data_IF_139385769987
#
_entry.id   IF_139385769987
#
_cell.length_a   1.000
_cell.length_b   1.000
_cell.length_c   1.000
_cell.angle_alpha   90.00
_cell.angle_beta   90.00
_cell.angle_gamma   90.00
#
_symmetry.space_group_name_H-M   'P 1'
#
loop_
_entity.id
_entity.type
_entity.pdbx_description
1 polymer ?
#
# COMPACT_ATOMS: atom_id res chain seq x y z
N UNK A 1 -2.49 4.04 -18.02
CA UNK A 1 -1.03 3.94 -18.83
C UNK A 1 -0.94 3.08 -17.37
N UNK A 2 -0.26 1.50 -17.84
CA UNK A 2 0.29 0.29 -17.42
C UNK A 2 1.42 -0.07 -17.67
N UNK A 3 2.76 -0.06 -16.67
CA UNK A 3 4.12 -0.04 -16.79
C UNK A 3 4.55 -1.02 -15.77
N UNK A 4 5.55 -1.54 -16.04
CA UNK A 4 6.19 -2.79 -14.80
C UNK A 4 6.12 -2.33 -13.73
N UNK A 5 5.45 -2.51 -12.39
CA UNK A 5 5.03 -1.97 -10.69
C UNK A 5 4.35 -0.93 -11.14
N UNK A 6 3.94 -0.51 -11.90
CA UNK A 6 3.35 0.81 -11.47
C UNK A 6 2.06 0.78 -12.91
N UNK A 7 0.45 1.60 -12.02
CA UNK A 7 -0.46 2.07 -12.80
C UNK A 7 -0.66 3.40 -13.09
N UNK A 8 -0.83 3.95 -14.22
CA UNK A 8 -1.58 5.36 -13.64
C UNK A 8 -3.09 5.37 -13.86
N UNK A 9 -3.98 6.15 -13.40
CA UNK A 9 -5.26 6.14 -13.61
C UNK A 9 -5.25 7.97 -13.43
N UNK A 10 -6.29 8.35 -13.89
CA UNK A 10 -7.13 9.44 -13.97
C UNK A 10 -8.49 9.50 -12.62
N UNK A 11 -8.30 10.40 -11.68
CA UNK A 11 -9.41 10.76 -10.80
C UNK A 11 -9.83 11.65 -10.39
N UNK A 12 -10.54 12.47 -9.34
CA UNK A 12 -10.93 12.97 -8.60
C UNK A 12 -9.84 12.62 -7.16
N UNK A 13 -9.85 13.68 -6.06
CA UNK A 13 -9.45 13.51 -4.94
C UNK A 13 -10.65 12.16 -3.65
N UNK A 14 -11.42 12.25 -4.42
CA UNK A 14 -12.17 10.81 -3.89
C UNK A 14 -11.44 9.57 -4.59
N UNK A 15 -10.82 9.44 -5.55
CA UNK A 15 -10.38 8.37 -6.04
C UNK A 15 -9.15 8.22 -5.23
N UNK A 16 -8.42 9.01 -4.68
CA UNK A 16 -7.31 8.62 -3.92
C UNK A 16 -7.63 8.20 -2.69
N UNK A 17 -8.75 8.62 -1.89
CA UNK A 17 -8.55 8.08 -0.64
C UNK A 17 -9.34 6.28 -1.34
N UNK A 18 -10.36 6.52 -2.19
CA UNK A 18 -11.02 5.22 -2.67
C UNK A 18 -9.92 4.17 -3.19
N UNK A 19 -8.51 4.67 -3.33
CA UNK A 19 -6.93 4.03 -3.87
C UNK A 19 -7.01 3.53 -2.70
N UNK A 20 -6.42 3.99 -1.87
CA UNK A 20 -5.43 3.94 -0.48
C UNK A 20 -6.55 2.91 0.47
N UNK A 21 -7.36 3.07 0.23
CA UNK A 21 -8.84 2.06 1.23
C UNK A 21 -9.11 0.49 0.52
N UNK A 22 -9.32 0.61 -0.80
CA UNK A 22 -9.97 -0.45 -1.24
C UNK A 22 -8.81 -1.10 -2.03
N UNK A 23 -7.54 -0.88 -2.42
CA UNK A 23 -6.30 -1.77 -3.43
C UNK A 23 -6.03 -2.59 -2.71
N UNK A 24 -5.94 -3.82 -3.05
CA UNK A 24 -5.48 -4.77 -2.19
C UNK A 24 -3.79 -5.45 -2.58
N UNK A 25 -3.62 -4.80 -3.55
CA UNK A 25 -2.09 -5.68 -4.59
C UNK A 25 -1.11 -4.06 -4.59
N UNK A 26 -1.78 -2.64 -4.53
CA UNK A 26 -0.65 -1.75 -4.43
C UNK A 26 0.22 -1.79 -2.78
N UNK A 27 1.26 -1.44 -3.48
CA UNK A 27 1.81 -1.11 -2.25
C UNK A 27 1.74 0.40 -1.91
N UNK A 28 1.69 1.83 -2.67
CA UNK A 28 1.32 2.84 -2.32
C UNK A 28 0.37 3.59 -3.53
N UNK A 29 0.11 4.62 -2.72
CA UNK A 29 -0.80 5.03 -3.76
C UNK A 29 0.02 6.72 -3.72
N UNK A 30 0.31 7.41 -5.31
CA UNK A 30 1.20 8.45 -5.40
C UNK A 30 -0.15 9.68 -5.62
N UNK A 31 0.06 10.54 -5.49
CA UNK A 31 -0.86 11.76 -6.26
C UNK A 31 0.59 12.29 -7.47
N UNK A 32 0.43 11.80 -8.76
CA UNK A 32 1.19 12.35 -10.13
C UNK A 32 1.36 13.72 -9.61
N UNK A 33 2.27 15.11 -8.99
CA UNK A 33 2.97 15.88 -9.38
C UNK A 33 3.44 16.83 -10.74
N UNK A 34 4.46 15.20 -11.37
CA UNK A 34 4.88 15.57 -12.76
C UNK A 34 5.40 14.86 -13.62
N UNK A 35 5.46 14.91 -14.88
CA UNK A 35 6.45 14.06 -15.70
C UNK A 35 7.34 15.27 -16.50
N UNK A 36 8.35 14.82 -16.65
CA UNK A 36 9.27 15.18 -17.95
C UNK A 36 10.61 14.68 -18.06
N UNK A 37 11.32 14.43 -19.21
CA UNK A 37 12.32 14.32 -19.36
C UNK A 37 13.02 15.08 -18.67
N UNK A 38 14.45 14.30 -18.42
CA UNK A 38 16.04 15.25 -17.87
C UNK A 38 17.04 14.38 -17.83
N UNK A 39 18.07 14.61 -18.71
CA UNK A 39 19.03 14.16 -18.50
C UNK A 39 20.53 14.92 -17.88
N UNK A 40 20.02 15.94 -17.68
CA UNK A 40 21.44 16.50 -16.85
C UNK A 40 20.47 17.25 -15.38
N UNK A 41 21.44 17.36 -14.61
CA UNK A 41 20.81 17.82 -12.90
C UNK A 41 20.41 19.07 -13.22
N UNK A 42 20.85 20.48 -14.16
CA UNK A 42 20.07 21.49 -14.78
C UNK A 42 18.84 20.90 -15.28
N UNK A 43 18.61 20.74 -15.55
CA UNK A 43 17.14 20.19 -16.61
C UNK A 43 16.51 19.53 -14.96
N UNK A 44 16.78 18.94 -14.44
CA UNK A 44 16.12 18.22 -13.59
C UNK A 44 15.59 19.29 -12.57
N UNK A 45 16.47 19.96 -11.69
CA UNK A 45 16.53 21.27 -11.32
C UNK A 45 15.09 22.43 -11.85
N UNK A 46 15.51 22.48 -12.68
CA UNK A 46 14.80 23.97 -13.52
C UNK A 46 13.31 23.12 -13.91
N UNK A 47 12.92 21.89 -14.64
CA UNK A 47 11.31 21.47 -15.14
C UNK A 47 10.64 21.29 -13.28
N UNK A 48 11.41 20.44 -12.13
CA UNK A 48 11.06 20.37 -10.91
C UNK A 48 10.44 21.70 -10.37
N UNK A 49 11.56 22.62 -10.29
CA UNK A 49 10.89 24.52 -10.27
C UNK A 49 9.80 24.57 -10.95
N UNK A 50 9.14 23.87 -12.22
CA UNK A 50 8.30 24.38 -12.69
C UNK A 50 6.69 23.82 -12.48
N UNK A 51 7.29 23.22 -11.52
CA UNK A 51 5.49 22.34 -10.82
C UNK A 51 4.89 23.03 -10.01
N UNK A 52 3.84 23.41 -9.67
CA UNK A 52 2.67 24.15 -8.90
C UNK A 52 3.06 23.64 -7.72
N UNK A 53 3.91 23.69 -6.93
CA UNK A 53 4.11 22.87 -5.44
C UNK A 53 3.55 23.50 -4.57
N UNK A 54 3.27 24.50 -4.88
CA UNK A 54 2.18 25.38 -3.81
C UNK A 54 0.42 24.91 -3.96
N UNK A 55 0.32 24.33 -5.21
CA UNK A 55 -1.02 23.56 -5.53
C UNK A 55 -1.00 22.10 -4.40
N UNK A 56 -0.31 22.00 -4.20
CA UNK A 56 0.25 20.27 -3.23
C UNK A 56 -0.04 20.75 -2.04
N UNK A 57 1.27 22.02 -1.55
CA UNK A 57 1.83 22.00 0.05
C UNK A 57 1.37 23.37 0.33
N UNK A 58 1.15 23.64 1.36
CA UNK A 58 1.03 24.63 2.15
C UNK A 58 2.30 25.14 2.79
N UNK A 59 2.73 26.67 2.81
CA UNK A 59 3.30 27.05 3.02
C UNK A 59 4.55 26.60 4.58
N UNK A 60 3.30 26.23 5.36
CA UNK A 60 3.86 25.71 6.62
C UNK A 60 4.18 23.65 6.86
N UNK A 61 3.93 23.02 5.29
CA UNK A 61 4.31 21.62 5.25
C UNK A 61 5.62 21.67 5.14
N UNK A 62 6.00 20.33 5.78
CA UNK A 62 7.11 19.38 5.41
C UNK A 62 7.03 18.64 4.19
N UNK A 63 8.20 18.81 3.44
CA UNK A 63 8.32 18.39 2.16
C UNK A 63 9.78 17.87 2.09
N UNK A 64 9.81 16.75 1.55
CA UNK A 64 11.12 15.91 1.27
C UNK A 64 10.99 15.06 0.20
N UNK A 65 12.22 14.66 -0.68
CA UNK A 65 12.13 13.62 -1.27
C UNK A 65 12.50 12.32 -0.65
N UNK A 66 11.38 11.23 -0.54
CA UNK A 66 11.83 10.31 0.42
C UNK A 66 12.74 8.97 -0.11
N UNK A 67 12.54 8.81 -1.77
CA UNK A 67 13.12 8.06 -2.47
C UNK A 67 12.90 8.63 -3.87
N UNK A 68 14.31 8.24 -4.33
CA UNK A 68 14.67 8.52 -5.46
C UNK A 68 14.54 7.05 -6.26
N UNK A 69 14.38 6.51 -7.70
CA UNK A 69 14.87 5.06 -8.24
C UNK A 69 15.35 5.82 -9.60
N UNK A 70 16.26 5.26 -10.03
CA UNK A 70 16.31 5.52 -11.54
C UNK A 70 16.43 4.30 -12.52
N UNK A 71 16.17 4.02 -13.62
CA UNK A 71 16.55 2.78 -14.13
C UNK A 71 16.85 3.32 -15.92
N UNK A 72 18.03 2.80 -16.53
CA UNK A 72 18.09 3.34 -17.95
C UNK A 72 18.28 4.77 -18.04
N UNK A 73 18.75 5.04 -17.37
CA UNK A 73 18.67 6.79 -16.86
C UNK A 73 19.95 7.49 -16.98
N UNK A 74 20.16 8.88 -17.56
CA UNK A 74 21.16 9.52 -17.33
C UNK A 74 21.74 9.74 -15.86
N UNK A 75 20.86 10.16 -15.06
CA UNK A 75 21.04 10.56 -13.27
C UNK A 75 20.26 9.56 -13.17
N UNK A 76 21.57 8.92 -12.51
CA UNK A 76 21.24 7.58 -11.55
C UNK A 76 21.63 7.52 -10.04
N UNK A 77 21.98 8.82 -9.44
CA UNK A 77 22.57 8.80 -8.32
C UNK A 77 21.53 9.38 -7.38
N UNK A 78 20.82 8.42 -6.73
CA UNK A 78 19.55 8.64 -5.75
C UNK A 78 19.89 10.21 -5.21
N UNK A 79 20.70 10.11 -4.01
CA UNK A 79 20.95 10.97 -3.62
C UNK A 79 21.54 12.42 -4.09
N UNK A 80 22.03 12.53 -5.27
CA UNK A 80 21.93 13.55 -5.73
C UNK A 80 20.76 14.24 -6.37
N UNK A 81 19.55 13.14 -6.85
CA UNK A 81 18.55 13.77 -7.64
C UNK A 81 17.33 13.75 -6.41
N UNK A 82 17.60 13.67 -4.85
CA UNK A 82 16.87 14.11 -3.80
C UNK A 82 17.23 15.41 -3.70
N UNK A 83 18.92 16.13 -3.53
CA UNK A 83 19.45 17.14 -3.11
C UNK A 83 18.45 17.52 -4.14
N UNK A 84 19.03 17.55 -5.39
CA UNK A 84 18.44 18.67 -6.58
C UNK A 84 16.96 19.17 -6.63
N UNK A 85 16.23 17.86 -6.05
CA UNK A 85 14.61 18.16 -6.11
C UNK A 85 14.41 18.73 -5.13
N UNK A 86 14.75 18.70 -3.66
CA UNK A 86 14.86 19.42 -2.48
C UNK A 86 14.52 20.99 -2.78
N UNK A 87 15.89 21.07 -3.49
CA UNK A 87 16.26 22.58 -3.37
C UNK A 87 15.26 23.24 -4.94
N UNK A 88 15.65 22.93 -5.62
CA UNK A 88 14.39 23.26 -6.86
C UNK A 88 12.99 23.50 -6.04
N UNK A 89 12.41 22.67 -4.88
CA UNK A 89 11.14 22.82 -4.66
C UNK A 89 11.12 23.88 -3.60
N UNK A 90 12.19 23.93 -3.11
CA UNK A 90 12.18 25.51 -2.22
C UNK A 90 12.39 26.42 -2.81
N UNK A 91 13.30 26.80 -3.61
CA UNK A 91 12.83 27.82 -4.63
C UNK A 91 11.93 28.56 -5.38
N UNK A 92 10.71 26.71 -5.81
CA UNK A 92 9.89 27.67 -6.20
C UNK A 92 8.92 28.30 -5.14
N UNK A 93 8.97 27.60 -3.86
CA UNK A 93 8.31 28.07 -2.52
C UNK A 93 8.52 29.35 -2.24
N UNK A 94 10.03 29.68 -2.35
CA UNK A 94 10.29 30.72 -1.81
C UNK A 94 9.93 31.90 -2.88
N UNK A 95 9.59 31.63 -4.25
CA UNK A 95 8.74 32.58 -5.18
C UNK A 95 7.36 32.55 -4.76
N UNK A 96 6.51 31.43 -4.48
CA UNK A 96 5.34 31.75 -4.27
C UNK A 96 4.22 32.37 -3.50
N UNK A 97 5.42 31.68 -1.86
CA UNK A 97 5.01 32.14 -0.44
C UNK A 97 5.68 33.74 -0.04
N UNK A 98 6.54 34.05 -0.97
CA UNK A 98 7.31 35.13 -0.64
C UNK A 98 8.21 35.32 0.64
N UNK A 99 8.66 34.01 1.10
CA UNK A 99 9.09 33.92 2.30
C UNK A 99 10.44 32.97 2.17
N UNK A 100 11.74 33.68 2.65
CA UNK A 100 12.84 32.89 2.79
C UNK A 100 13.25 31.95 3.05
N UNK A 101 12.56 31.24 4.92
CA UNK A 101 12.43 30.20 5.21
C UNK A 101 10.57 29.85 5.53
N UNK A 102 11.14 28.36 5.64
CA UNK A 102 9.69 27.39 5.82
C UNK A 102 9.78 27.05 7.22
N UNK A 103 8.72 26.64 8.37
CA UNK A 103 8.42 26.22 9.41
C UNK A 103 8.97 24.76 9.73
N UNK A 104 7.91 24.20 8.40
CA UNK A 104 7.87 22.62 8.48
C UNK A 104 7.37 22.00 9.34
N UNK A 105 6.88 22.61 10.49
CA UNK A 105 5.54 22.41 11.20
C UNK A 105 4.48 21.75 11.10
N UNK A 106 3.76 21.96 10.12
CA UNK A 106 2.72 21.34 9.52
C UNK A 106 2.73 20.07 8.88
N UNK A 107 1.91 19.40 8.25
CA UNK A 107 1.81 18.06 7.65
C UNK A 107 2.87 17.74 6.96
N UNK A 108 2.91 16.62 7.13
CA UNK A 108 4.27 15.91 5.84
C UNK A 108 3.76 15.42 4.66
N UNK A 109 4.82 16.07 3.36
CA UNK A 109 4.22 15.75 2.10
C UNK A 109 5.68 14.97 1.88
N UNK A 110 5.91 13.60 1.72
CA UNK A 110 6.55 12.60 1.55
C UNK A 110 6.93 12.55 -0.39
N UNK A 111 7.79 13.23 -1.05
CA UNK A 111 7.69 13.21 -2.73
C UNK A 111 8.69 11.93 -2.74
N UNK A 112 8.32 11.12 -4.03
CA UNK A 112 9.13 10.00 -4.83
C UNK A 112 9.19 10.55 -5.76
N UNK A 113 10.57 10.10 -6.72
CA UNK A 113 10.50 9.83 -7.90
C UNK A 113 11.27 9.05 -8.60
N UNK A 114 10.80 8.55 -9.67
CA UNK A 114 11.13 7.67 -10.50
C UNK A 114 11.74 7.95 -11.56
N UNK A 115 12.93 7.63 -12.19
CA UNK A 115 13.10 7.52 -13.50
C UNK A 115 13.48 6.41 -14.02
N UNK A 116 12.73 6.55 -15.01
CA UNK A 116 12.81 5.54 -16.67
C UNK A 116 13.17 6.09 -18.10
N UNK A 117 14.31 5.54 -18.59
CA UNK A 117 14.65 6.26 -19.76
C UNK A 117 14.36 7.55 -19.81
N UNK A 118 15.31 7.96 -19.07
CA UNK A 118 15.57 9.26 -18.53
C UNK A 118 13.79 10.45 -18.44
N UNK A 119 13.07 9.16 -17.84
CA UNK A 119 11.71 10.11 -17.85
C UNK A 119 11.82 10.46 -16.44
N UNK A 120 11.64 11.57 -15.93
CA UNK A 120 11.14 11.45 -14.65
C UNK A 120 9.63 11.86 -14.25
N UNK A 121 9.27 10.48 -13.50
CA UNK A 121 7.64 10.82 -13.02
C UNK A 121 7.84 11.14 -11.16
N UNK A 122 7.09 12.02 -11.11
CA UNK A 122 7.04 12.56 -9.56
C UNK A 122 5.89 12.47 -9.10
N UNK A 123 5.94 11.74 -8.05
CA UNK A 123 4.80 11.52 -7.06
C UNK A 123 4.52 12.27 -5.82
N UNK A 124 3.51 12.44 -4.91
CA UNK A 124 3.34 12.73 -3.74
C UNK A 124 3.13 11.72 -2.98
N UNK A 125 3.53 10.88 -1.83
CA UNK A 125 2.92 9.54 -1.30
C UNK A 125 1.36 9.75 -0.57
N UNK A 126 0.81 9.54 -1.01
CA UNK A 126 -0.68 9.55 -0.15
C UNK A 126 -0.55 8.69 1.12
N UNK A 127 0.08 7.60 0.92
CA UNK A 127 -0.44 6.49 1.71
C UNK A 127 0.89 6.33 2.88
N UNK A 128 1.46 6.90 2.98
CA UNK A 128 2.62 6.93 4.22
C UNK A 128 3.44 5.40 4.36
N UNK A 129 2.83 4.75 5.22
CA UNK A 129 3.06 3.28 5.82
C UNK A 129 2.55 2.75 4.56
N UNK A 130 3.57 1.49 4.08
CA UNK A 130 3.24 0.59 2.88
C UNK A 130 2.07 -0.18 3.03
N UNK A 131 1.61 -0.39 1.93
CA UNK A 131 0.17 -0.56 1.74
C UNK A 131 -0.44 -2.09 2.72
N UNK A 132 1.17 -2.49 2.05
CA UNK A 132 0.99 -4.28 2.53
C UNK A 132 0.57 -4.43 4.64
N UNK A 133 1.32 -3.06 5.25
CA UNK A 133 1.14 -2.77 6.70
C UNK A 133 -0.76 -2.55 7.04
N UNK A 134 -1.52 -3.78 6.60
CA UNK A 134 -2.97 -3.44 7.10
C UNK A 134 -3.63 -3.32 8.34
N UNK A 135 -2.95 -3.21 9.16
CA UNK A 135 -2.95 -3.20 11.20
C UNK A 135 -3.51 -3.92 11.40
N UNK A 136 -3.52 -5.33 10.68
CA UNK A 136 -4.21 -6.14 11.72
C UNK A 136 -2.81 -7.53 12.19
N UNK A 137 -1.47 -7.24 11.16
CA UNK A 137 -0.83 -8.07 12.33
C UNK A 137 0.45 -7.50 13.09
N UNK A 138 0.93 -7.76 14.25
CA UNK A 138 0.46 -7.44 15.59
C UNK A 138 2.24 -8.64 15.57
N UNK A 139 1.97 -9.85 14.89
CA UNK A 139 2.73 -10.93 15.90
C UNK A 139 3.41 -11.50 14.06
N UNK A 140 4.47 -11.40 14.03
CA UNK A 140 5.42 -11.96 12.84
C UNK A 140 6.09 -13.10 13.00
N UNK A 141 5.51 -14.04 11.78
CA UNK A 141 6.73 -15.20 11.97
C UNK A 141 8.28 -14.89 11.39
N UNK A 142 8.83 -15.37 11.07
CA UNK A 142 10.62 -15.08 10.30
C UNK A 142 9.95 -14.99 9.04
N UNK A 143 10.24 -14.32 8.27
CA UNK A 143 10.23 -13.96 6.33
C UNK A 143 8.89 -14.21 6.41
N UNK A 144 7.54 -13.49 7.24
CA UNK A 144 6.38 -13.67 6.20
C UNK A 144 6.32 -13.10 5.11
N UNK A 145 5.50 -13.56 3.98
CA UNK A 145 5.12 -13.25 3.14
C UNK A 145 4.17 -11.69 3.15
N UNK A 146 4.04 -10.67 2.17
CA UNK A 146 3.80 -9.63 2.27
C UNK A 146 1.95 -9.75 2.41
N UNK A 147 1.27 -8.95 2.55
CA UNK A 147 -0.21 -9.11 2.97
C UNK A 147 -1.14 -8.56 1.31
N UNK A 148 0.17 -7.53 0.50
CA UNK A 148 -0.39 -7.30 -1.09
C UNK A 148 -0.24 -8.38 -2.34
N UNK A 149 1.04 -8.79 -1.67
CA UNK A 149 1.53 -9.97 -2.66
C UNK A 149 0.95 -11.51 -2.28
N UNK A 150 0.25 -11.40 -1.11
CA UNK A 150 -0.85 -12.41 -0.44
C UNK A 150 -2.00 -12.60 -1.12
N UNK A 151 -2.41 -11.34 -1.14
CA UNK A 151 -3.42 -11.04 -1.84
C UNK A 151 -3.91 -10.95 -3.19
N UNK A 152 -2.78 -10.64 -3.66
CA UNK A 152 -1.94 -11.14 -5.40
C UNK A 152 -2.53 -11.98 -5.92
N UNK A 153 -1.93 -12.92 -5.19
CA UNK A 153 -1.73 -14.95 -5.09
C UNK A 153 -2.83 -15.43 -5.18
N UNK A 154 -3.75 -14.68 -3.88
CA UNK A 154 -5.13 -15.80 -4.40
C UNK A 154 -6.23 -14.59 -5.32
N UNK A 155 -5.73 -13.62 -5.80
CA UNK A 155 -6.84 -13.12 -6.43
C UNK A 155 -6.19 -13.57 -8.31
N UNK A 156 -5.04 -13.98 -8.28
CA UNK A 156 -4.56 -14.63 -9.45
C UNK A 156 -4.92 -15.88 -9.81
N UNK A 157 -5.32 -16.41 -8.16
CA UNK A 157 -5.86 -18.06 -8.63
C UNK A 157 -7.14 -17.95 -8.62
N UNK A 158 -7.33 -19.27 -9.43
CA UNK A 158 -9.19 -19.74 -9.40
C UNK A 158 -9.70 -19.92 -8.40
N UNK A 159 -9.37 -20.06 -7.45
CA UNK A 159 -9.90 -19.72 -5.88
C UNK A 159 -11.32 -18.70 -5.82
N UNK A 160 -12.66 -19.31 -5.23
CA UNK A 160 -13.53 -18.54 -4.79
C UNK A 160 -13.89 -18.74 -3.91
N UNK A 161 -14.51 -17.80 -3.03
CA UNK A 161 -15.16 -18.05 -1.41
C UNK A 161 -15.91 -19.25 -1.03
N UNK A 162 -16.32 -19.66 -2.17
CA UNK A 162 -17.53 -21.18 -1.61
C UNK A 162 -16.58 -22.31 -2.32
N UNK A 163 -14.82 -22.25 -2.66
CA UNK A 163 -14.04 -23.52 -2.75
C UNK A 163 -13.00 -23.03 -1.61
N UNK A 164 -13.03 -24.14 -0.96
CA UNK A 164 -11.73 -24.78 0.20
C UNK A 164 -10.37 -24.32 -0.45
N UNK A 165 -10.07 -23.51 0.69
CA UNK A 165 -8.27 -23.11 0.47
C UNK A 165 -8.06 -22.95 1.96
N UNK A 166 -7.02 -24.01 1.63
CA UNK A 166 -5.62 -24.79 2.89
C UNK A 166 -4.46 -23.82 2.57
N UNK A 167 -3.80 -23.22 3.78
CA UNK A 167 -2.63 -23.11 3.55
C UNK A 167 -2.06 -24.11 4.62
N UNK A 168 -0.90 -25.16 4.52
CA UNK A 168 -0.36 -26.12 5.37
C UNK A 168 0.89 -25.87 6.06
N UNK A 169 1.14 -24.49 6.00
CA UNK A 169 2.65 -23.56 6.82
C UNK A 169 2.34 -21.95 6.49
N UNK A 170 0.82 -22.08 7.22
CA UNK A 170 0.18 -20.53 7.20
C UNK A 170 0.76 -19.55 8.27
N UNK A 171 2.09 -19.92 9.20
CA UNK A 171 2.52 -18.98 9.49
C UNK A 171 1.91 -18.50 10.34
N UNK A 172 1.96 -16.96 10.49
CA UNK A 172 1.10 -16.00 10.98
C UNK A 172 -0.44 -15.53 10.61
N UNK A 173 -0.62 -17.00 9.97
CA UNK A 173 -2.02 -16.92 8.86
C UNK A 173 -2.27 -15.79 7.95
N UNK A 174 -1.55 -14.98 7.25
CA UNK A 174 -1.45 -14.13 6.26
C UNK A 174 -2.40 -14.43 4.41
N UNK A 175 -2.42 -16.09 4.21
CA UNK A 175 -3.13 -16.36 3.60
C UNK A 175 -4.72 -16.53 3.69
N UNK A 176 -4.65 -17.11 4.28
CA UNK A 176 -5.99 -17.10 5.31
C UNK A 176 -6.57 -16.08 5.47
N UNK A 177 -5.90 -15.14 6.44
CA UNK A 177 -6.37 -13.84 6.51
C UNK A 177 -6.73 -12.99 5.37
N UNK A 178 -5.81 -12.68 4.16
CA UNK A 178 -6.28 -12.09 2.86
C UNK A 178 -7.64 -12.61 2.43
N UNK A 179 -7.72 -14.29 2.52
CA UNK A 179 -8.40 -14.95 1.42
C UNK A 179 -10.24 -14.66 2.36
N UNK A 180 -9.79 -14.47 3.67
CA UNK A 180 -11.13 -14.18 4.56
C UNK A 180 -11.54 -12.50 4.05
N UNK A 181 -10.46 -11.79 3.76
CA UNK A 181 -11.13 -10.50 3.54
C UNK A 181 -11.37 -10.35 2.47
N UNK A 182 -10.88 -10.96 1.60
CA UNK A 182 -11.66 -10.81 0.14
C UNK A 182 -12.42 -11.75 0.00
N UNK A 183 -13.09 -12.72 0.60
CA UNK A 183 -14.05 -13.50 0.80
C UNK A 183 -15.06 -12.49 1.45
N UNK A 184 -15.43 -11.81 2.30
CA UNK A 184 -16.00 -10.49 3.06
C UNK A 184 -15.86 -9.63 2.58
N UNK A 185 -14.88 -9.30 1.26
CA UNK A 185 -15.39 -8.09 0.93
C UNK A 185 -14.50 -6.80 1.60
N UNK A 186 -13.77 -7.14 2.89
CA UNK A 186 -13.73 -5.98 3.42
C UNK A 186 -12.57 -5.12 3.24
N UNK A 187 -12.47 -4.31 2.87
CA UNK A 187 -11.33 -3.43 2.67
C UNK A 187 -10.20 -3.22 3.52
N UNK A 188 -8.71 -3.30 2.90
CA UNK A 188 -7.74 -3.24 3.30
C UNK A 188 -7.56 -2.37 3.96
N UNK A 189 -7.45 -1.22 3.66
CA UNK A 189 -7.31 0.09 4.23
C UNK A 189 -8.30 0.91 5.67
N UNK A 190 -9.27 0.27 5.73
CA UNK A 190 -10.02 0.38 7.01
C UNK A 190 -9.27 0.51 8.25
N UNK A 191 -8.52 -0.39 8.81
CA UNK A 191 -8.00 -0.58 9.87
C UNK A 191 -6.76 -0.14 10.09
N UNK A 192 -6.21 0.89 9.48
CA UNK A 192 -5.30 1.97 9.36
C UNK A 192 -5.27 3.36 8.85
N UNK A 193 -4.18 4.25 9.15
CA UNK A 193 -4.12 6.15 8.89
C UNK A 193 -3.66 5.95 7.03
N UNK A 194 -3.61 7.11 6.64
CA UNK A 194 -2.57 7.62 5.43
C UNK A 194 -2.23 9.21 6.18
N UNK A 195 -0.86 9.21 5.19
CA UNK A 195 -0.23 10.49 5.40
C UNK A 195 -1.30 11.32 4.63
N UNK A 196 -1.97 11.36 4.08
CA UNK A 196 -2.99 12.26 3.08
C UNK A 196 -4.41 12.97 3.91
N UNK A 197 -4.52 12.32 4.85
CA UNK A 197 -5.56 12.37 6.05
C UNK A 197 -5.48 13.56 6.56
N UNK A 198 -4.22 14.14 6.86
CA UNK A 198 -3.73 15.67 7.51
C UNK A 198 -3.39 16.30 6.19
N UNK A 199 -3.81 16.48 4.64
CA UNK A 199 -4.14 17.45 3.96
C UNK A 199 -5.51 17.83 4.00
N UNK A 200 -6.40 18.66 4.50
CA UNK A 200 -7.79 18.87 4.78
C UNK A 200 -8.14 19.85 3.27
N UNK A 201 -6.72 20.98 3.16
CA UNK A 201 -7.00 22.00 1.93
C UNK A 201 -6.97 20.81 0.64
N UNK A 202 -6.16 20.09 0.42
CA UNK A 202 -6.11 19.52 -0.89
C UNK A 202 -6.76 18.13 -0.95
N UNK A 203 -6.90 17.42 0.44
CA UNK A 203 -8.53 15.87 0.11
C UNK A 203 -9.35 16.46 2.05
N UNK A 204 -10.31 17.43 1.34
CA UNK A 204 -11.13 17.02 2.33
C UNK A 204 -11.88 15.85 3.14
N UNK A 205 -11.59 16.20 4.66
CA UNK A 205 -11.46 15.09 5.66
C UNK A 205 -12.83 14.06 5.15
N UNK A 206 -13.73 15.00 4.37
CA UNK A 206 -15.38 14.64 4.45
C UNK A 206 -15.19 13.02 2.99
N UNK A 207 -14.19 13.10 2.20
CA UNK A 207 -14.10 12.19 1.08
C UNK A 207 -13.34 11.35 1.70
N UNK A 208 -12.32 11.26 2.55
CA UNK A 208 -12.22 10.15 3.94
C UNK A 208 -13.22 9.14 4.26
N UNK A 209 -13.90 9.73 4.92
CA UNK A 209 -15.05 9.02 5.65
C UNK A 209 -16.12 8.78 4.94
N UNK A 210 -16.64 9.16 3.60
CA UNK A 210 -17.14 9.23 2.63
C UNK A 210 -16.75 7.50 1.70
N UNK A 211 -15.79 7.02 1.67
CA UNK A 211 -15.05 6.25 0.98
C UNK A 211 -14.61 5.35 2.40
N UNK A 212 -14.31 5.25 3.49
CA UNK A 212 -14.56 4.19 4.37
C UNK A 212 -15.76 3.50 4.48
N UNK A 213 -17.00 4.77 4.72
CA UNK A 213 -18.56 4.20 5.00
C UNK A 213 -18.79 3.46 3.47
N UNK A 214 -18.40 3.78 2.28
CA UNK A 214 -18.52 3.24 1.37
C UNK A 214 -18.39 1.63 1.44
N UNK A 215 -17.13 1.55 1.78
CA UNK A 215 -16.36 0.43 1.73
C UNK A 215 -16.90 -0.48 3.23
N UNK A 216 -17.26 -0.25 4.08
CA UNK A 216 -18.24 -0.66 5.53
C UNK A 216 -19.63 -1.46 4.55
N UNK A 217 -20.26 -0.36 3.88
CA UNK A 217 -21.29 -0.85 3.09
C UNK A 217 -21.27 -2.13 2.05
N UNK A 218 -20.45 -1.85 1.80
CA UNK A 218 -20.22 -3.52 0.68
C UNK A 218 -19.31 -4.31 1.83
N UNK A 219 -19.08 -4.34 3.07
CA UNK A 219 -18.64 -5.76 3.67
C UNK A 219 -19.60 -6.73 3.64
N UNK A 220 -19.58 -7.98 3.65
CA UNK A 220 -20.17 -9.33 3.96
C UNK A 220 -20.13 -10.22 4.67
N UNK A 221 -20.18 -9.65 6.06
CA UNK A 221 -19.60 -10.43 7.46
C UNK A 221 -20.21 -11.62 7.61
N UNK A 222 -21.25 -12.27 6.96
CA UNK A 222 -22.05 -13.37 7.17
C UNK A 222 -21.39 -14.32 6.11
N UNK A 223 -20.42 -14.23 5.03
CA UNK A 223 -20.24 -14.93 4.10
C UNK A 223 -19.86 -16.42 4.40
N UNK A 224 -20.09 -17.21 4.00
CA UNK A 224 -19.82 -18.73 4.69
C UNK A 224 -18.40 -19.16 3.21
N UNK A 225 -17.76 -19.73 4.03
CA UNK A 225 -16.35 -19.61 3.54
C UNK A 225 -15.64 -21.29 4.12
N UNK A 226 -14.82 -21.81 3.25
CA UNK A 226 -14.21 -22.97 4.13
C UNK A 226 -12.57 -22.90 3.87
N UNK A 227 -11.99 -22.08 4.51
CA UNK A 227 -11.00 -20.95 4.88
C UNK A 227 -9.89 -21.71 5.77
N UNK A 228 -8.68 -22.80 5.33
CA UNK A 228 -8.56 -23.59 6.73
C UNK A 228 -6.99 -22.57 6.85
N UNK A 229 -6.09 -23.22 7.87
CA UNK A 229 -4.21 -22.11 7.77
C UNK A 229 -3.96 -23.47 9.06
N UNK A 230 -3.43 -24.93 8.42
CA UNK A 230 -2.18 -25.26 9.52
C UNK A 230 -0.44 -24.62 9.87
N UNK A 231 0.13 -25.17 10.69
CA UNK A 231 1.53 -25.22 10.94
C UNK A 231 1.61 -25.86 12.06
N UNK A 232 2.90 -26.61 11.96
CA UNK A 232 3.38 -27.49 13.06
C UNK A 232 3.93 -26.68 14.36
N UNK A 233 3.64 -25.02 14.60
CA UNK A 233 4.28 -24.83 15.37
C UNK A 233 2.94 -24.20 16.10
N UNK A 234 2.50 -24.16 17.26
CA UNK A 234 1.31 -23.72 17.77
C UNK A 234 1.47 -21.98 18.48
N UNK A 235 2.77 -21.97 18.80
CA UNK A 235 2.94 -20.62 18.85
C UNK A 235 2.57 -19.54 17.59
N UNK A 236 3.07 -19.69 16.48
CA UNK A 236 2.60 -19.47 15.26
C UNK A 236 1.06 -19.34 14.99
N UNK A 237 0.91 -20.58 15.18
CA UNK A 237 -1.04 -20.88 15.13
C UNK A 237 -1.93 -19.85 16.60
N UNK A 238 -1.29 -19.00 17.58
CA UNK A 238 -2.01 -18.34 18.63
C UNK A 238 -1.26 -16.92 17.90
N UNK A 239 -0.08 -16.85 17.37
CA UNK A 239 0.10 -15.55 16.34
C UNK A 239 -1.10 -15.23 15.73
N UNK A 240 -1.36 -16.36 14.45
CA UNK A 240 -2.30 -16.29 13.12
C UNK A 240 -3.73 -16.25 13.74
N UNK A 241 -4.30 -16.63 14.95
CA UNK A 241 -5.63 -16.40 15.37
C UNK A 241 -5.81 -15.03 16.10
N UNK A 242 -4.91 -14.21 16.59
CA UNK A 242 -4.95 -13.11 17.33
C UNK A 242 -4.86 -12.13 16.01
N UNK A 243 -4.18 -12.37 15.13
CA UNK A 243 -3.74 -11.69 13.69
C UNK A 243 -5.64 -11.81 12.98
N UNK A 244 -6.10 -12.65 13.06
CA UNK A 244 -7.66 -13.27 12.38
C UNK A 244 -8.68 -12.31 13.25
N UNK A 245 -8.44 -11.97 14.62
CA UNK A 245 -9.10 -11.79 15.34
C UNK A 245 -9.33 -10.14 14.75
N UNK A 246 -7.75 -9.35 14.83
CA UNK A 246 -7.40 -7.94 14.81
C UNK A 246 -7.89 -7.74 13.23
N UNK A 247 -8.31 -8.67 12.25
CA UNK A 247 -8.32 -8.38 10.83
C UNK A 247 -10.05 -8.48 11.29
N UNK A 248 -10.86 -8.95 12.30
CA UNK A 248 -12.17 -9.08 12.09
C UNK A 248 -13.00 -9.95 11.50
N UNK A 249 -12.09 -11.35 10.83
CA UNK A 249 -12.16 -12.75 10.11
C UNK A 249 -11.80 -14.09 10.56
N UNK A 250 -11.71 -13.92 11.80
CA UNK A 250 -11.33 -15.25 12.93
C UNK A 250 -12.48 -16.20 12.98
N UNK A 251 -13.78 -15.69 12.53
CA UNK A 251 -15.06 -16.52 12.71
C UNK A 251 -15.19 -17.04 10.83
N UNK A 252 -14.33 -16.39 10.01
CA UNK A 252 -14.12 -16.95 8.31
C UNK A 252 -13.39 -18.08 8.20
N UNK A 253 -12.43 -18.30 9.39
CA UNK A 253 -11.21 -19.21 9.09
C UNK A 253 -10.71 -20.11 10.60
N UNK A 254 -10.43 -21.56 10.07
CA UNK A 254 -10.28 -22.72 10.76
C UNK A 254 -8.76 -22.49 10.92
N UNK A 255 -8.14 -22.01 12.10
CA UNK A 255 -6.69 -22.74 12.40
C UNK A 255 -6.12 -23.33 13.79
N UNK A 256 -5.31 -24.20 13.04
CA UNK A 256 -5.25 -25.32 13.38
C UNK A 256 -3.24 -25.97 13.85
N UNK A 257 -2.85 -26.05 14.94
CA UNK A 257 -1.94 -26.54 15.21
C UNK A 257 -1.65 -28.10 14.40
N UNK A 258 -1.07 -28.35 13.26
CA UNK A 258 -1.01 -29.64 12.81
C UNK A 258 0.13 -30.20 11.79
N UNK A 259 1.19 -30.81 11.77
CA UNK A 259 2.03 -30.78 11.07
C UNK A 259 1.76 -31.63 9.78
N UNK A 260 2.25 -31.21 8.35
CA UNK A 260 1.69 -31.41 6.99
C UNK A 260 1.50 -33.18 7.32
N UNK A 261 2.61 -34.34 7.50
CA UNK A 261 1.88 -35.09 7.38
C UNK A 261 0.94 -35.83 7.90
N UNK A 262 -0.14 -35.34 8.96
CA UNK A 262 -1.29 -35.34 9.26
C UNK A 262 -2.41 -34.69 9.03
N UNK A 263 -1.96 -34.01 7.70
CA UNK A 263 -3.31 -33.35 7.59
C UNK A 263 -3.93 -34.39 5.64
N UNK A 264 -5.27 -34.12 6.73
CA UNK A 264 -6.06 -34.94 6.09
C UNK A 264 -7.66 -33.75 5.60
N UNK A 265 -8.07 -34.23 4.56
CA UNK A 265 -9.32 -33.54 4.04
C UNK A 265 -10.84 -34.61 3.91
N UNK A 266 -11.58 -34.29 3.70
CA UNK A 266 -12.38 -35.16 3.70
C UNK A 266 -12.95 -34.58 1.73
N UNK A 267 -12.83 -33.63 1.55
CA UNK A 267 -12.96 -32.93 0.12
C UNK A 267 -12.17 -33.40 -0.63
N UNK A 268 -12.32 -33.81 -1.95
CA UNK A 268 -11.70 -34.38 -2.87
C UNK A 268 -10.63 -33.06 -3.79
N UNK A 269 -11.36 -32.17 -3.93
CA UNK A 269 -10.79 -30.88 -4.56
C UNK A 269 -10.96 -29.79 -3.81
N UNK A 270 -9.72 -28.92 -3.98
CA UNK A 270 -9.89 -27.62 -3.40
C UNK A 270 -8.74 -26.65 -3.91
N UNK A 271 -8.22 -25.78 -2.74
CA UNK A 271 -7.12 -24.95 -3.29
C UNK A 271 -6.02 -24.60 -2.18
N UNK A 272 -4.76 -25.52 -2.52
CA UNK A 272 -3.74 -25.17 -1.69
C UNK A 272 -3.22 -23.59 -2.30
N UNK A 273 -3.11 -22.90 -1.46
CA UNK A 273 -2.17 -21.55 -1.46
C UNK A 273 -1.38 -21.27 -0.06
N UNK A 274 0.25 -21.28 -0.60
CA UNK A 274 1.31 -21.53 0.43
C UNK A 274 2.34 -21.00 0.44
N UNK A 275 2.90 -20.39 1.52
CA UNK A 275 4.21 -20.04 1.30
C UNK A 275 5.17 -21.06 1.68
N UNK A 276 6.01 -21.98 1.61
CA UNK A 276 6.63 -23.36 2.56
C UNK A 276 7.80 -22.60 2.95
N UNK A 277 8.16 -22.59 3.84
CA UNK A 277 9.78 -23.11 4.56
C UNK A 277 10.67 -23.62 3.72
N UNK A 278 11.59 -22.76 3.85
CA UNK A 278 12.97 -22.82 2.45
C UNK A 278 13.53 -24.08 3.54
#
# INVERSE_FOLDING_TARGET
>A
KVEDGRVTFQGDMKAVCRANIFLRTAERILLKAGEFQAVTFDELFEKTKQIPWENYIPANGRFWVTKAASVKSALFSPSDIQSIMKKAMVERMKTCYHKERFPEDGASYPIRVFFMKDIATIGIDTSGVSLHKRGYRQFSSKAPITETLAAALILLSPWKKDRILVDPFCGSGTFPIEAAMIAANIAPGLNREFTAEDWPELIPRRLWREAADEAREQENPDVETDIQGYDADGDVIRAARQNAIDAGVDHLIHLQQRPLSDLRHPKKYGFIITNPPY
#
